data_IF_084826362660
#
_entry.id   IF_084826362660
#
_cell.length_a   1.000
_cell.length_b   1.000
_cell.length_c   1.000
_cell.angle_alpha   90.00
_cell.angle_beta   90.00
_cell.angle_gamma   90.00
#
_symmetry.space_group_name_H-M   'P 1'
#
loop_
_entity.id
_entity.type
_entity.pdbx_description
1 polymer ?
#
# COMPACT_ATOMS: atom_id res chain seq x y z
N UNK A 1 49.36 -6.65 -12.45
CA UNK A 1 48.18 -6.79 -12.20
C UNK A 1 48.03 -7.61 -11.04
N UNK A 2 46.81 -6.56 -10.43
CA UNK A 2 46.56 -6.84 -8.76
C UNK A 2 45.41 -8.25 -8.98
N UNK A 3 45.86 -9.14 -8.12
CA UNK A 3 44.72 -10.28 -7.74
C UNK A 3 43.87 -9.98 -7.35
N UNK A 4 43.98 -8.50 -5.98
CA UNK A 4 43.08 -8.57 -5.13
C UNK A 4 42.17 -7.77 -5.49
N UNK A 5 41.90 -7.11 -6.45
CA UNK A 5 40.82 -6.06 -7.12
C UNK A 5 40.05 -7.58 -7.53
N UNK A 6 40.43 -8.68 -8.14
CA UNK A 6 39.44 -9.63 -8.74
C UNK A 6 39.08 -10.61 -8.02
N UNK A 7 39.43 -11.11 -6.73
CA UNK A 7 38.73 -11.72 -5.54
C UNK A 7 37.55 -10.66 -4.80
N UNK A 8 38.13 -9.24 -4.87
CA UNK A 8 37.08 -8.35 -4.23
C UNK A 8 36.12 -8.37 -5.01
N UNK A 9 36.34 -7.91 -6.52
CA UNK A 9 35.06 -8.23 -7.20
C UNK A 9 34.15 -9.60 -7.22
N UNK A 10 35.01 -10.85 -7.56
CA UNK A 10 34.39 -12.50 -6.94
C UNK A 10 33.31 -11.82 -6.44
N UNK A 11 33.83 -11.61 -4.46
CA UNK A 11 33.35 -11.81 -3.46
C UNK A 11 31.67 -11.57 -4.00
N UNK A 12 31.73 -9.51 -4.66
CA UNK A 12 30.96 -8.64 -4.91
C UNK A 12 29.82 -9.34 -5.77
N UNK A 13 30.58 -9.94 -6.29
CA UNK A 13 29.53 -10.81 -7.71
C UNK A 13 28.42 -12.25 -6.90
N UNK A 14 29.41 -12.94 -6.41
CA UNK A 14 28.42 -14.14 -5.00
C UNK A 14 27.68 -13.53 -4.10
N UNK A 15 27.35 -12.24 -3.45
CA UNK A 15 26.79 -11.38 -2.63
C UNK A 15 25.01 -11.08 -3.17
N UNK A 16 25.36 -11.22 -4.61
CA UNK A 16 24.22 -10.47 -5.48
C UNK A 16 23.31 -11.32 -5.76
N UNK A 17 23.65 -12.85 -5.95
CA UNK A 17 22.42 -13.67 -6.26
C UNK A 17 22.43 -14.99 -5.09
N UNK A 18 23.83 -15.09 -4.52
CA UNK A 18 23.76 -15.67 -3.38
C UNK A 18 22.57 -15.87 -2.29
N UNK A 19 22.92 -17.02 -1.51
CA UNK A 19 22.03 -17.01 -0.54
C UNK A 19 22.45 -15.98 1.17
N UNK A 20 23.30 -15.63 0.44
CA UNK A 20 23.30 -14.25 1.66
C UNK A 20 22.64 -12.97 1.24
N UNK A 21 21.58 -12.60 0.35
CA UNK A 21 21.21 -11.42 0.19
C UNK A 21 20.30 -11.21 1.13
N UNK A 22 19.88 -12.33 1.11
CA UNK A 22 18.42 -12.52 2.50
C UNK A 22 18.79 -12.04 3.50
N UNK A 23 20.13 -12.66 4.36
CA UNK A 23 20.53 -12.35 5.79
C UNK A 23 21.18 -10.74 5.48
N UNK A 24 21.72 -10.74 4.72
CA UNK A 24 22.52 -9.06 4.44
C UNK A 24 20.98 -7.88 4.72
N UNK A 25 19.74 -8.48 4.22
CA UNK A 25 18.38 -7.55 4.01
C UNK A 25 18.07 -7.82 5.25
N UNK A 26 17.93 -8.98 5.62
CA UNK A 26 17.68 -8.99 7.05
C UNK A 26 18.00 -8.23 8.47
N UNK A 27 19.33 -8.29 8.66
CA UNK A 27 20.16 -7.70 9.37
C UNK A 27 20.64 -6.18 9.26
N UNK A 28 20.75 -5.52 8.11
CA UNK A 28 21.24 -4.45 7.68
C UNK A 28 20.07 -3.36 7.17
N UNK A 29 19.15 -4.09 7.06
CA UNK A 29 17.80 -3.32 7.11
C UNK A 29 16.09 -3.61 7.98
N UNK A 30 15.18 -2.47 7.81
CA UNK A 30 14.05 -2.72 8.72
C UNK A 30 12.95 -2.12 7.79
N UNK A 31 12.06 -1.91 8.07
CA UNK A 31 10.33 -1.91 7.70
C UNK A 31 9.99 -0.58 8.33
N UNK A 32 9.39 0.59 7.47
CA UNK A 32 9.32 1.73 8.27
C UNK A 32 7.66 1.68 8.92
N UNK A 33 7.48 0.74 10.47
CA UNK A 33 5.86 0.54 10.18
C UNK A 33 5.44 2.10 10.54
N UNK A 34 5.81 3.11 10.94
CA UNK A 34 5.38 4.24 11.32
C UNK A 34 4.76 4.82 10.07
N UNK A 35 5.20 4.60 8.56
CA UNK A 35 5.14 4.95 7.43
C UNK A 35 3.14 4.47 7.18
N UNK A 36 2.82 3.24 7.50
CA UNK A 36 2.01 2.21 7.10
C UNK A 36 0.58 2.49 8.55
N UNK A 37 1.26 3.05 9.20
CA UNK A 37 0.65 4.08 10.68
C UNK A 37 0.15 5.19 10.47
N UNK A 38 0.44 6.10 9.37
CA UNK A 38 0.40 7.09 9.16
C UNK A 38 -0.81 7.21 7.90
N UNK A 39 -1.11 6.45 7.38
CA UNK A 39 -1.92 5.95 6.51
C UNK A 39 -3.02 4.94 6.82
N UNK A 40 -4.58 4.82 5.81
CA UNK A 40 -5.82 4.45 6.58
C UNK A 40 -4.73 2.63 7.00
N UNK A 41 -5.44 2.47 7.49
CA UNK A 41 -4.77 0.90 8.43
C UNK A 41 -5.95 0.48 9.11
N UNK A 42 -5.85 -1.05 9.37
CA UNK A 42 -7.05 -1.76 10.14
C UNK A 42 -6.55 -2.42 10.98
N UNK A 43 -6.84 -2.62 12.38
CA UNK A 43 -6.46 -3.40 13.62
C UNK A 43 -6.60 -5.06 12.65
N UNK A 44 -5.21 -5.98 12.52
CA UNK A 44 -5.17 -7.24 11.80
C UNK A 44 -6.01 -7.90 12.44
N UNK A 45 -6.35 -7.96 13.81
CA UNK A 45 -7.30 -9.06 14.72
C UNK A 45 -9.08 -8.84 13.77
N UNK A 46 -9.39 -7.63 13.34
CA UNK A 46 -10.27 -7.77 12.39
C UNK A 46 -10.79 -8.78 11.03
N UNK A 47 -9.71 -8.58 10.59
CA UNK A 47 -9.31 -9.61 8.98
C UNK A 47 -8.85 -10.71 8.81
N UNK A 48 -7.63 -11.44 9.97
CA UNK A 48 -7.76 -12.39 10.11
C UNK A 48 -8.42 -13.60 10.08
N UNK A 49 -9.44 -13.47 10.61
CA UNK A 49 -10.66 -14.38 10.81
C UNK A 49 -11.18 -14.60 9.27
N UNK A 50 -11.50 -13.37 8.63
CA UNK A 50 -12.13 -12.78 7.05
C UNK A 50 -11.13 -13.43 6.79
N UNK A 51 -9.77 -13.29 6.69
CA UNK A 51 -8.88 -14.13 5.55
C UNK A 51 -8.87 -15.87 5.16
N UNK A 52 -9.08 -15.99 6.76
CA UNK A 52 -9.43 -17.69 6.56
C UNK A 52 -10.51 -17.91 5.69
N UNK A 53 -12.08 -17.29 5.92
CA UNK A 53 -12.87 -17.19 5.50
C UNK A 53 -13.00 -17.41 4.06
N UNK A 54 -11.85 -16.44 3.77
CA UNK A 54 -11.94 -16.24 2.28
C UNK A 54 -11.31 -17.14 1.46
N UNK A 55 -10.37 -17.48 2.25
CA UNK A 55 -9.17 -18.38 1.72
C UNK A 55 -9.29 -19.86 1.34
N UNK A 56 -10.45 -20.43 2.65
CA UNK A 56 -10.61 -22.12 2.94
C UNK A 56 -11.40 -22.42 1.89
N UNK A 57 -12.13 -21.71 0.71
CA UNK A 57 -12.77 -22.96 -0.07
C UNK A 57 -13.14 -23.25 -1.44
N UNK A 58 -11.92 -22.96 -1.73
CA UNK A 58 -11.39 -22.74 -3.17
C UNK A 58 -10.94 -24.45 -3.57
N UNK A 59 -10.54 -25.30 -2.75
CA UNK A 59 -10.03 -26.85 -3.06
C UNK A 59 -11.25 -27.88 -3.10
N UNK A 60 -12.53 -27.89 -2.52
CA UNK A 60 -13.71 -28.59 -2.31
C UNK A 60 -14.55 -27.78 -3.41
N UNK A 61 -14.39 -28.66 -4.58
CA UNK A 61 -15.72 -28.53 -5.29
C UNK A 61 -16.97 -29.23 -5.28
N UNK A 62 -18.03 -28.01 -5.39
CA UNK A 62 -19.56 -28.50 -4.36
C UNK A 62 -20.03 -28.11 -6.11
N UNK A 63 -20.84 -29.25 -6.52
CA UNK A 63 -21.15 -29.75 -7.60
C UNK A 63 -23.06 -29.15 -7.45
N UNK A 64 -23.31 -30.07 -6.23
CA UNK A 64 -24.64 -29.97 -5.32
C UNK A 64 -25.24 -28.35 -5.36
N UNK A 65 -24.37 -27.23 -5.08
CA UNK A 65 -25.38 -25.76 -5.60
C UNK A 65 -25.25 -25.60 -6.82
N UNK A 66 -26.93 -25.25 -7.03
CA UNK A 66 -27.10 -24.72 -8.49
C UNK A 66 -26.80 -22.82 -8.65
N UNK A 67 -26.52 -22.32 -9.13
CA UNK A 67 -25.91 -20.72 -9.80
C UNK A 67 -27.21 -20.32 -9.51
N UNK A 68 -28.95 -21.04 -10.06
CA UNK A 68 -30.00 -20.66 -10.14
C UNK A 68 -29.77 -20.19 -11.48
N UNK A 69 -30.39 -18.97 -12.17
CA UNK A 69 -30.68 -18.62 -13.20
C UNK A 69 -29.18 -18.37 -14.01
N UNK A 70 -28.07 -18.50 -13.23
CA UNK A 70 -26.46 -18.16 -13.92
C UNK A 70 -26.16 -19.71 -14.99
N UNK A 71 -27.08 -20.71 -14.15
CA UNK A 71 -26.55 -22.40 -14.86
C UNK A 71 -26.77 -22.23 -16.38
N UNK A 72 -27.52 -21.32 -16.81
CA UNK A 72 -27.65 -21.39 -18.23
C UNK A 72 -26.49 -21.04 -18.91
N UNK A 73 -25.33 -20.47 -18.23
CA UNK A 73 -24.05 -20.14 -19.08
C UNK A 73 -23.23 -21.11 -18.59
N UNK A 74 -22.05 -21.53 -20.00
CA UNK A 74 -20.59 -22.46 -19.46
C UNK A 74 -20.28 -21.38 -18.58
N UNK A 75 -19.54 -22.56 -17.64
CA UNK A 75 -18.38 -22.20 -16.51
C UNK A 75 -17.45 -20.77 -16.96
N UNK A 76 -16.88 -21.34 -18.32
CA UNK A 76 -16.23 -20.17 -18.60
C UNK A 76 -16.61 -18.85 -18.98
N UNK A 77 -17.92 -18.62 -19.13
CA UNK A 77 -18.71 -17.08 -19.24
C UNK A 77 -18.77 -16.81 -17.74
N UNK A 78 -19.42 -17.52 -17.10
CA UNK A 78 -19.53 -17.52 -15.52
C UNK A 78 -18.17 -16.95 -14.50
N UNK A 79 -17.05 -17.26 -15.58
CA UNK A 79 -15.83 -16.94 -14.66
C UNK A 79 -14.93 -15.38 -15.53
N UNK A 80 -15.40 -15.60 -16.54
CA UNK A 80 -15.20 -13.99 -17.23
C UNK A 80 -16.27 -12.93 -16.23
N UNK A 81 -17.58 -13.19 -16.24
CA UNK A 81 -18.01 -12.53 -15.40
C UNK A 81 -17.89 -12.19 -13.89
N UNK A 82 -16.98 -13.20 -13.40
CA UNK A 82 -16.72 -12.57 -11.89
C UNK A 82 -15.32 -11.96 -12.43
N UNK A 83 -14.53 -12.27 -13.54
CA UNK A 83 -13.49 -11.04 -13.52
C UNK A 83 -13.63 -9.83 -13.88
N UNK A 84 -14.70 -9.35 -14.46
CA UNK A 84 -15.25 -8.47 -15.19
C UNK A 84 -15.92 -7.56 -14.03
N UNK A 85 -16.15 -8.17 -12.48
CA UNK A 85 -17.78 -8.00 -11.92
C UNK A 85 -16.59 -6.58 -10.93
N UNK A 86 -16.96 -5.36 -10.63
CA UNK A 86 -15.84 -4.85 -9.43
C UNK A 86 -15.90 -5.13 -8.11
N UNK A 87 -14.99 -4.99 -7.54
CA UNK A 87 -14.66 -5.75 -5.73
C UNK A 87 -16.01 -5.77 -5.05
N UNK A 88 -16.89 -4.73 -5.47
CA UNK A 88 -18.16 -4.86 -4.42
C UNK A 88 -19.10 -5.88 -5.15
N UNK A 89 -19.60 -6.26 -6.34
CA UNK A 89 -20.40 -6.95 -7.13
C UNK A 89 -19.72 -7.98 -6.65
N UNK A 90 -18.54 -8.52 -6.76
CA UNK A 90 -17.38 -9.69 -6.59
C UNK A 90 -17.95 -10.55 -5.34
N UNK A 91 -17.68 -9.31 -3.97
CA UNK A 91 -17.63 -10.15 -2.81
C UNK A 91 -19.36 -10.22 -2.44
N UNK A 92 -20.11 -9.48 -2.84
CA UNK A 92 -21.45 -9.94 -3.06
C UNK A 92 -22.15 -11.47 -3.69
N UNK A 93 -21.51 -11.34 -4.72
CA UNK A 93 -21.60 -12.53 -5.47
C UNK A 93 -20.99 -13.72 -4.79
N UNK A 94 -19.96 -13.86 -3.83
CA UNK A 94 -19.55 -14.53 -3.31
C UNK A 94 -20.15 -15.03 -2.11
N UNK A 95 -21.36 -14.18 -1.98
CA UNK A 95 -21.40 -14.40 -0.57
C UNK A 95 -23.62 -14.90 -1.29
N UNK A 96 -23.73 -14.91 -2.01
CA UNK A 96 -25.08 -15.78 -2.14
C UNK A 96 -25.46 -17.15 -2.06
N UNK A 97 -24.31 -18.14 -2.37
CA UNK A 97 -24.36 -19.46 -2.24
C UNK A 97 -22.91 -20.17 -2.38
N UNK A 98 -22.98 -21.11 -2.07
CA UNK A 98 -21.16 -21.76 -1.87
C UNK A 98 -20.79 -21.59 -3.31
N UNK A 99 -21.56 -22.39 -4.43
CA UNK A 99 -20.99 -22.58 -5.61
C UNK A 99 -20.29 -20.94 -6.47
N UNK A 100 -21.59 -19.89 -6.11
CA UNK A 100 -21.13 -18.67 -6.33
C UNK A 100 -19.66 -18.10 -5.42
N UNK A 101 -19.61 -18.92 -4.45
CA UNK A 101 -18.45 -18.17 -3.54
C UNK A 101 -16.77 -18.98 -4.52
N UNK A 102 -17.24 -20.19 -4.41
CA UNK A 102 -16.51 -20.97 -5.46
C UNK A 102 -15.46 -19.79 -6.55
N UNK A 103 -16.94 -19.38 -7.08
CA UNK A 103 -16.36 -19.34 -9.01
C UNK A 103 -15.63 -17.94 -8.83
N UNK A 104 -16.38 -16.87 -8.01
CA UNK A 104 -15.57 -15.93 -7.41
C UNK A 104 -14.10 -16.02 -6.53
N UNK A 105 -13.91 -16.69 -6.44
CA UNK A 105 -12.52 -17.08 -5.68
C UNK A 105 -11.51 -18.02 -6.56
N UNK A 106 -11.96 -18.27 -7.36
CA UNK A 106 -11.63 -19.31 -8.73
C UNK A 106 -10.51 -18.29 -9.15
N UNK A 107 -10.28 -17.38 -9.43
CA UNK A 107 -9.22 -16.49 -10.48
C UNK A 107 -7.57 -16.34 -9.62
N UNK A 108 -7.07 -16.42 -10.48
CA UNK A 108 -5.58 -16.06 -10.10
C UNK A 108 -5.51 -15.10 -9.39
N UNK A 109 -6.08 -14.40 -9.41
CA UNK A 109 -6.07 -12.52 -9.33
C UNK A 109 -6.85 -12.98 -8.09
N UNK A 110 -8.01 -13.05 -7.56
CA UNK A 110 -8.83 -13.17 -6.35
C UNK A 110 -7.99 -13.98 -5.47
N UNK A 111 -6.90 -14.81 -5.93
CA UNK A 111 -5.90 -15.97 -4.84
C UNK A 111 -4.94 -15.15 -4.45
N UNK A 112 -3.91 -14.23 -5.60
CA UNK A 112 -3.27 -13.33 -4.81
C UNK A 112 -3.36 -12.31 -4.29
N UNK A 113 -4.40 -11.91 -4.50
CA UNK A 113 -4.83 -10.08 -3.75
C UNK A 113 -5.48 -10.80 -2.33
N UNK A 114 -6.12 -12.01 -2.05
CA UNK A 114 -6.72 -12.13 -0.47
C UNK A 114 -5.66 -12.88 -0.08
N UNK A 115 -4.46 -13.34 -0.66
CA UNK A 115 -3.33 -13.83 0.06
C UNK A 115 -2.05 -13.10 0.80
N UNK A 116 -2.03 -11.78 -0.16
CA UNK A 116 -0.85 -11.12 0.27
C UNK A 116 -1.49 -9.47 0.79
N UNK A 117 -2.77 -9.22 -0.08
CA UNK A 117 -3.61 -7.81 0.09
C UNK A 117 -4.95 -8.02 0.57
N UNK A 118 -5.33 -8.60 1.41
CA UNK A 118 -6.39 -8.80 2.09
C UNK A 118 -6.52 -7.62 3.09
N UNK A 119 -6.00 -7.11 3.46
CA UNK A 119 -5.84 -5.14 3.85
C UNK A 119 -6.15 -4.42 3.16
N UNK A 120 -5.82 -4.23 2.02
CA UNK A 120 -6.44 -2.92 1.41
C UNK A 120 -7.56 -3.44 0.10
N UNK A 121 -7.75 -4.76 0.31
CA UNK A 121 -9.35 -5.55 0.03
C UNK A 121 -10.53 -4.77 0.84
N UNK A 122 -10.22 -5.34 2.25
CA UNK A 122 -11.32 -4.48 3.30
C UNK A 122 -11.10 -2.63 3.10
N UNK A 123 -10.19 -1.95 3.17
CA UNK A 123 -10.06 -0.84 3.00
C UNK A 123 -11.01 -0.41 2.01
N UNK A 124 -10.67 -1.09 0.89
CA UNK A 124 -11.62 -0.72 -0.41
C UNK A 124 -12.69 -0.70 -0.43
N UNK A 125 -13.31 -1.77 0.44
CA UNK A 125 -15.03 -2.24 0.61
C UNK A 125 -15.13 -1.13 1.60
N UNK A 126 -14.66 -0.81 2.77
CA UNK A 126 -14.56 -0.12 3.59
C UNK A 126 -15.00 1.83 3.54
N UNK A 127 -13.88 2.14 2.57
CA UNK A 127 -14.16 3.39 1.98
C UNK A 127 -15.01 3.69 0.44
N UNK A 128 -15.68 2.51 0.21
CA UNK A 128 -16.88 2.60 -0.29
C UNK A 128 -15.94 2.67 -1.72
N UNK A 129 -14.93 2.94 -2.47
CA UNK A 129 -14.60 2.57 -3.50
C UNK A 129 -14.15 1.61 -4.58
N UNK A 130 -15.07 0.44 -3.58
CA UNK A 130 -14.92 -1.02 -4.19
C UNK A 130 -15.56 -1.17 -5.39
N UNK A 131 -16.50 -0.21 -5.83
CA UNK A 131 -17.53 -0.10 -6.98
C UNK A 131 -17.00 0.42 -8.11
N UNK A 132 -15.74 0.93 -7.77
CA UNK A 132 -15.05 1.58 -9.31
C UNK A 132 -14.04 0.57 -9.91
N UNK A 133 -13.76 -0.71 -9.11
CA UNK A 133 -12.20 -1.66 -9.56
C UNK A 133 -12.80 -3.09 -9.68
N UNK A 134 -12.09 -3.64 -10.17
CA UNK A 134 -12.12 -5.20 -9.92
C UNK A 134 -10.85 -5.72 -8.77
N UNK A 135 -11.10 -6.82 -8.97
CA UNK A 135 -10.39 -7.78 -8.07
C UNK A 135 -8.66 -7.73 -9.08
N UNK A 136 -9.04 -7.83 -10.43
CA UNK A 136 -7.30 -7.45 -11.79
C UNK A 136 -6.90 -6.36 -11.61
N UNK A 137 -7.83 -5.11 -11.30
CA UNK A 137 -6.90 -4.11 -11.24
C UNK A 137 -6.15 -4.24 -9.89
N UNK A 138 -6.84 -4.21 -8.76
CA UNK A 138 -5.92 -4.70 -7.68
C UNK A 138 -4.86 -5.20 -7.56
N UNK A 139 -4.95 -6.70 -8.47
CA UNK A 139 -3.73 -7.29 -8.70
C UNK A 139 -2.83 -6.75 -9.54
N UNK A 140 -3.42 -6.19 -10.84
CA UNK A 140 -2.42 -5.76 -11.26
C UNK A 140 -1.41 -4.47 -10.67
N UNK A 141 -2.11 -3.52 -9.79
CA UNK A 141 -1.24 -2.32 -8.81
C UNK A 141 -0.59 -3.29 -7.70
N UNK A 142 -1.21 -4.44 -7.71
CA UNK A 142 0.11 -5.41 -6.47
C UNK A 142 1.34 -5.70 -7.22
N UNK A 143 1.54 -5.59 -8.42
CA UNK A 143 2.04 -6.51 -9.07
C UNK A 143 3.34 -4.82 -9.98
N UNK A 144 2.74 -3.75 -9.54
CA UNK A 144 3.50 -2.85 -9.78
C UNK A 144 4.69 -2.28 -8.79
N UNK A 145 6.07 -2.55 -8.80
CA UNK A 145 7.21 -2.40 -7.91
C UNK A 145 7.34 -0.63 -7.39
N UNK A 146 7.42 0.25 -8.31
CA UNK A 146 7.44 1.72 -8.38
C UNK A 146 6.79 2.37 -8.78
N UNK A 147 6.34 3.28 -7.50
CA UNK A 147 5.86 4.66 -7.63
C UNK A 147 5.24 5.08 -8.89
N UNK A 148 4.08 5.70 -9.10
CA UNK A 148 3.90 5.54 -10.74
C UNK A 148 4.85 7.32 -10.87
N UNK A 149 4.06 8.29 -9.77
CA UNK A 149 4.85 9.21 -9.34
C UNK A 149 6.37 10.12 -9.93
N UNK A 150 6.91 8.63 -8.96
CA UNK A 150 8.72 9.16 -8.71
C UNK A 150 9.61 8.19 -9.19
N UNK A 151 9.32 6.89 -9.65
CA UNK A 151 9.63 6.08 -9.90
C UNK A 151 10.58 5.48 -8.35
N UNK A 152 10.46 5.64 -7.26
CA UNK A 152 11.24 5.31 -5.80
C UNK A 152 9.84 3.83 -5.55
N UNK A 153 10.40 2.62 -5.09
CA UNK A 153 9.52 1.97 -4.45
C UNK A 153 8.38 1.95 -3.72
N UNK A 154 7.50 1.77 -4.52
CA UNK A 154 5.64 2.53 -4.08
C UNK A 154 5.37 1.33 -2.89
N UNK A 155 5.29 1.47 -1.58
CA UNK A 155 4.96 0.85 -0.55
C UNK A 155 3.56 0.82 -0.67
N UNK A 156 2.46 1.45 -1.50
CA UNK A 156 0.97 2.08 -0.89
C UNK A 156 0.22 1.80 -2.27
N UNK A 157 -0.96 2.09 -2.33
CA UNK A 157 -2.09 2.50 -3.06
C UNK A 157 -2.77 3.27 -3.11
N UNK A 158 -2.76 4.60 -3.80
CA UNK A 158 -3.33 5.63 -3.72
C UNK A 158 -4.80 5.24 -4.57
N UNK A 159 -5.86 5.37 -3.60
CA UNK A 159 -7.44 4.95 -4.04
C UNK A 159 -7.76 5.30 -5.06
N UNK A 160 -8.15 6.87 -4.86
CA UNK A 160 -9.27 7.21 -5.76
C UNK A 160 -8.32 6.79 -7.19
N UNK A 161 -7.34 6.77 -7.46
CA UNK A 161 -7.00 6.12 -8.80
C UNK A 161 -6.39 4.38 -9.34
N UNK A 162 -6.64 4.45 -8.00
CA UNK A 162 -5.74 2.98 -7.84
C UNK A 162 -4.51 2.56 -8.32
N UNK A 163 -3.35 3.63 -7.77
CA UNK A 163 -2.57 3.82 -8.40
C UNK A 163 -1.25 3.81 -7.52
N UNK A 164 -0.07 3.08 -7.62
CA UNK A 164 1.05 2.99 -7.04
C UNK A 164 2.00 4.02 -6.28
N UNK A 165 2.18 4.29 -4.84
CA UNK A 165 2.60 5.43 -4.55
C UNK A 165 3.79 4.96 -3.44
N UNK A 166 4.84 5.98 -3.18
CA UNK A 166 5.74 5.78 -2.47
C UNK A 166 5.09 6.83 -1.47
N UNK A 167 6.09 6.52 0.11
CA UNK A 167 5.42 7.32 1.02
C UNK A 167 5.99 8.95 1.09
N UNK A 168 6.81 9.25 0.72
CA UNK A 168 7.29 10.96 0.04
C UNK A 168 6.49 11.31 -0.63
N UNK A 169 5.93 10.79 -1.36
CA UNK A 169 4.60 11.25 -2.27
C UNK A 169 3.68 11.85 -1.89
N UNK A 170 3.19 11.04 -0.67
CA UNK A 170 2.15 11.01 -0.14
C UNK A 170 2.65 12.01 1.00
N UNK A 171 3.88 12.00 1.35
CA UNK A 171 4.00 13.45 2.27
C UNK A 171 4.48 14.82 1.58
N UNK A 172 4.88 14.67 0.41
CA UNK A 172 5.22 15.93 -0.75
C UNK A 172 4.16 16.85 -1.37
N UNK A 173 3.02 15.95 -0.93
CA UNK A 173 1.59 16.41 -2.11
C UNK A 173 2.29 16.29 -3.63
N UNK A 174 2.56 15.13 -3.94
CA UNK A 174 2.78 15.03 -5.05
C UNK A 174 1.95 14.04 -5.76
N UNK A 175 1.31 13.54 -5.06
CA UNK A 175 0.13 12.92 -5.77
C UNK A 175 -1.05 14.05 -5.85
N UNK A 176 -1.91 13.01 -7.00
CA UNK A 176 -3.10 14.17 -7.46
C UNK A 176 -3.93 15.08 -6.69
N UNK A 177 -4.25 15.96 -6.88
CA UNK A 177 -5.21 16.98 -5.13
C UNK A 177 -6.56 15.89 -4.96
N UNK A 178 -6.80 15.63 -3.69
CA UNK A 178 -8.56 15.36 -3.31
C UNK A 178 -8.37 16.83 -2.06
N UNK A 179 -10.26 16.47 -2.37
CA UNK A 179 -10.67 17.26 -1.57
C UNK A 179 -11.76 16.97 -1.06
N UNK A 180 -12.43 17.72 0.02
CA UNK A 180 -13.47 16.85 0.54
C UNK A 180 -15.12 17.35 -0.49
N UNK A 181 -15.57 16.29 -0.55
CA UNK A 181 -16.82 16.45 -1.72
C UNK A 181 -18.00 17.74 -1.22
N UNK A 182 -17.64 18.09 -0.07
CA UNK A 182 -18.43 19.11 0.28
C UNK A 182 -18.61 20.61 -0.63
N UNK A 183 -17.23 20.67 -0.58
CA UNK A 183 -16.70 21.65 -2.10
C UNK A 183 -17.28 21.86 -2.92
N UNK A 184 -17.68 20.78 -3.51
CA UNK A 184 -18.25 20.65 -4.75
C UNK A 184 -20.05 20.42 -5.13
N UNK A 185 -20.56 19.49 -3.97
CA UNK A 185 -21.82 19.93 -3.27
C UNK A 185 -22.24 21.12 -3.53
N UNK A 186 -22.99 22.12 -3.34
CA UNK A 186 -23.30 23.53 -3.04
C UNK A 186 -23.53 23.43 -4.93
N UNK A 187 -22.80 23.35 -5.52
CA UNK A 187 -22.55 23.42 -7.13
C UNK A 187 -23.71 22.23 -8.02
N UNK A 188 -23.82 20.92 -7.48
CA UNK A 188 -24.32 19.76 -8.09
C UNK A 188 -25.97 20.14 -7.90
N UNK A 189 -26.36 19.82 -9.49
CA UNK A 189 -27.87 19.64 -9.50
C UNK A 189 -28.68 19.28 -8.72
N UNK A 190 -29.91 19.87 -8.15
CA UNK A 190 -30.37 19.18 -7.12
C UNK A 190 -31.28 17.37 -7.82
N UNK A 191 -31.30 17.05 -8.50
CA UNK A 191 -31.04 15.79 -9.21
C UNK A 191 -29.99 14.71 -9.18
N UNK A 192 -29.19 14.96 -9.18
CA UNK A 192 -28.02 14.55 -9.06
C UNK A 192 -28.06 13.48 -8.19
N UNK A 193 -27.90 12.11 -8.47
CA UNK A 193 -27.71 10.77 -7.66
C UNK A 193 -26.50 11.40 -6.66
N UNK A 194 -25.97 9.85 -5.64
CA UNK A 194 -24.83 10.43 -4.93
C UNK A 194 -23.23 10.55 -6.02
N UNK A 195 -22.67 11.40 -5.41
CA UNK A 195 -21.42 11.69 -6.31
C UNK A 195 -20.66 10.44 -6.45
N UNK A 196 -20.75 9.52 -5.79
CA UNK A 196 -19.94 8.40 -5.51
C UNK A 196 -20.06 7.56 -6.75
N UNK A 197 -21.80 8.01 -7.59
CA UNK A 197 -22.26 6.97 -8.63
C UNK A 197 -21.70 8.00 -9.92
N UNK A 198 -20.92 9.05 -9.85
CA UNK A 198 -20.53 9.86 -10.93
C UNK A 198 -19.07 10.01 -10.94
N UNK A 199 -18.60 9.69 -9.71
CA UNK A 199 -16.75 9.82 -9.97
C UNK A 199 -16.17 9.00 -8.68
N UNK A 200 -15.01 8.13 -8.67
CA UNK A 200 -14.47 7.64 -7.40
C UNK A 200 -14.43 8.38 -6.33
N UNK A 201 -15.39 8.03 -5.49
CA UNK A 201 -15.17 8.51 -4.09
C UNK A 201 -14.57 7.50 -3.15
N UNK A 202 -13.39 8.02 -2.15
CA UNK A 202 -13.18 7.62 -1.43
C UNK A 202 -13.64 8.58 0.01
N UNK A 203 -14.83 7.38 1.07
CA UNK A 203 -14.84 8.06 2.39
C UNK A 203 -13.90 7.20 3.20
N UNK A 204 -13.75 8.43 3.92
CA UNK A 204 -12.39 8.27 4.41
C UNK A 204 -12.74 7.24 6.25
N UNK A 205 -11.96 7.10 6.66
CA UNK A 205 -12.10 6.08 8.12
C UNK A 205 -11.49 7.08 9.35
N UNK A 206 -12.50 6.68 10.40
CA UNK A 206 -11.59 7.83 11.55
C UNK A 206 -10.36 6.88 11.78
N UNK A 207 -9.70 7.89 12.35
CA UNK A 207 -8.26 7.06 12.74
C UNK A 207 -7.12 8.50 13.20
N UNK A 208 -5.90 7.70 13.06
CA UNK A 208 -5.07 8.55 13.19
C UNK A 208 -3.75 8.59 12.11
N UNK A 209 -3.60 9.82 11.23
CA UNK A 209 -3.11 10.36 10.02
C UNK A 209 -1.82 10.64 10.29
N UNK A 210 -0.80 11.00 9.13
CA UNK A 210 0.32 11.63 8.99
C UNK A 210 1.14 10.98 9.90
N UNK A 211 2.85 11.45 10.54
CA UNK A 211 3.56 10.95 11.60
C UNK A 211 3.48 11.93 12.47
N UNK A 212 2.82 12.87 12.20
CA UNK A 212 2.07 14.04 13.52
C UNK A 212 1.31 12.94 14.56
N UNK A 213 0.75 12.44 13.87
CA UNK A 213 -0.53 11.32 14.41
C UNK A 213 -1.80 11.96 14.79
N UNK A 214 -2.60 12.87 13.43
CA UNK A 214 -3.14 13.84 13.63
C UNK A 214 -4.74 12.51 13.36
N UNK A 215 -5.19 13.25 14.84
CA UNK A 215 -6.28 12.41 15.34
C UNK A 215 -7.79 12.63 14.43
N UNK A 216 -8.52 12.31 13.27
CA UNK A 216 -10.14 12.65 12.51
C UNK A 216 -10.92 11.34 12.84
N UNK A 217 -11.85 11.69 13.67
CA UNK A 217 -13.00 10.96 14.04
C UNK A 217 -14.45 10.80 13.42
N UNK A 218 -14.12 12.10 12.18
CA UNK A 218 -15.65 12.47 11.22
C UNK A 218 -14.96 11.61 10.16
N UNK A 219 -15.39 11.22 9.78
CA UNK A 219 -15.89 10.61 8.20
C UNK A 219 -16.05 11.50 6.90
N UNK A 220 -15.36 11.76 6.03
CA UNK A 220 -15.14 13.06 4.78
C UNK A 220 -15.55 11.84 3.94
N UNK A 221 -16.12 12.11 2.25
CA UNK A 221 -15.79 12.09 1.07
C UNK A 221 -15.20 13.07 0.50
N UNK A 222 -13.79 11.73 -0.10
CA UNK A 222 -13.06 12.84 -0.51
C UNK A 222 -12.89 12.26 -2.65
N UNK A 223 -12.88 13.28 -3.19
CA UNK A 223 -12.55 13.16 -4.47
C UNK A 223 -11.61 13.66 -5.14
N UNK A 224 -11.24 13.15 -6.34
CA UNK A 224 -10.07 14.37 -7.15
C UNK A 224 -10.32 15.22 -7.62
N UNK A 225 -9.65 16.49 -7.66
CA UNK A 225 -9.94 17.75 -8.14
C UNK A 225 -10.48 17.79 -9.87
N UNK A 226 -9.13 16.79 -10.37
CA UNK A 226 -9.92 16.34 -11.92
C UNK A 226 -10.89 15.93 -12.15
N UNK A 227 -11.48 15.39 -11.46
CA UNK A 227 -13.64 14.66 -11.31
C UNK A 227 -14.46 15.67 -11.49
N UNK A 228 -14.07 16.93 -11.05
CA UNK A 228 -15.03 18.23 -10.74
C UNK A 228 -15.32 18.17 -12.54
N UNK A 229 -14.63 18.41 -13.27
CA UNK A 229 -14.54 18.23 -14.94
C UNK A 229 -15.71 17.31 -15.53
N UNK A 230 -15.49 16.16 -14.86
CA UNK A 230 -16.75 15.07 -15.09
C UNK A 230 -18.17 15.09 -14.97
N UNK A 231 -18.21 16.20 -13.76
CA UNK A 231 -19.41 16.25 -12.74
C UNK A 231 -19.85 17.61 -13.35
N UNK A 232 -18.82 18.24 -13.74
CA UNK A 232 -19.69 19.46 -14.72
C UNK A 232 -18.98 19.74 -15.80
N UNK A 233 -19.23 19.24 -17.16
CA UNK A 233 -19.04 19.61 -18.16
C UNK A 233 -19.00 21.37 -18.53
N UNK A 234 -18.27 21.59 -19.09
CA UNK A 234 -17.48 23.13 -19.28
C UNK A 234 -18.22 24.32 -19.18
N UNK A 235 -19.59 23.89 -19.79
CA UNK A 235 -20.79 24.72 -20.16
C UNK A 235 -21.87 25.54 -19.03
N UNK A 236 -21.67 25.05 -17.53
CA UNK A 236 -21.90 25.38 -16.80
C UNK A 236 -21.41 26.05 -15.47
N UNK A 237 -20.19 26.64 -15.31
CA UNK A 237 -19.05 26.97 -14.20
C UNK A 237 -19.02 28.45 -14.16
N UNK A 238 -19.53 29.16 -13.30
CA UNK A 238 -19.33 30.70 -13.25
C UNK A 238 -18.21 30.75 -11.82
N UNK A 239 -18.28 30.04 -11.25
CA UNK A 239 -17.20 30.27 -10.18
C UNK A 239 -16.34 28.58 -9.46
N UNK A 240 -15.46 28.74 -9.97
CA UNK A 240 -14.07 28.07 -9.52
C UNK A 240 -14.36 28.23 -7.85
N UNK A 241 -14.17 26.77 -7.02
CA UNK A 241 -14.21 26.44 -6.28
C UNK A 241 -12.76 27.78 -5.53
N UNK A 242 -12.94 28.72 -4.80
CA UNK A 242 -11.53 29.15 -4.41
C UNK A 242 -10.65 28.58 -3.61
N UNK A 243 -9.41 28.87 -3.89
CA UNK A 243 -8.03 28.14 -2.81
C UNK A 243 -8.14 28.06 -2.20
N UNK A 244 -8.69 26.91 -2.24
CA UNK A 244 -8.41 25.91 -0.09
C UNK A 244 -7.39 26.67 0.36
N UNK A 245 -7.51 26.79 1.51
CA UNK A 245 -6.13 26.74 2.42
C UNK A 245 -5.83 26.25 2.70
N UNK A 246 -4.28 25.90 2.31
CA UNK A 246 -3.11 24.41 2.40
C UNK A 246 -2.83 23.91 3.80
N UNK A 247 -3.55 24.55 4.81
CA UNK A 247 -3.25 24.19 6.28
C UNK A 247 -3.59 22.49 6.34
N UNK A 248 -2.98 21.84 6.29
CA UNK A 248 -2.20 20.45 6.78
C UNK A 248 -3.77 19.00 6.13
N UNK A 249 -2.75 19.23 4.68
CA UNK A 249 -2.94 18.12 3.61
C UNK A 249 -3.00 16.73 4.24
N UNK A 250 -4.01 16.16 4.88
CA UNK A 250 -4.33 15.40 5.40
C UNK A 250 -5.25 14.09 4.86
N UNK A 251 -5.19 14.63 3.49
CA UNK A 251 -6.09 13.62 2.52
C UNK A 251 -5.40 12.98 1.87
N UNK A 252 -4.23 13.09 1.50
CA UNK A 252 -3.65 12.08 0.56
C UNK A 252 -3.09 10.90 1.76
N UNK A 253 -2.90 11.23 3.06
CA UNK A 253 -3.07 10.26 3.87
C UNK A 253 -4.28 9.48 4.15
N UNK A 254 -5.47 10.44 4.17
CA UNK A 254 -6.81 9.57 4.19
C UNK A 254 -7.71 8.81 3.29
N UNK A 255 -6.83 8.56 1.66
CA UNK A 255 -7.11 8.09 0.75
C UNK A 255 -5.93 7.36 0.41
N UNK A 256 -5.03 6.71 1.00
CA UNK A 256 -4.24 5.55 0.89
C UNK A 256 -4.10 4.55 1.70
N UNK A 257 -2.95 3.18 1.35
CA UNK A 257 -3.24 1.85 2.28
C UNK A 257 -1.83 1.02 2.06
N UNK A 258 -1.37 0.84 2.37
CA UNK A 258 -0.13 0.05 2.60
C UNK A 258 -1.03 -1.11 1.56
N UNK A 259 -0.27 -1.36 0.55
CA UNK A 259 -0.08 -2.39 -0.27
C UNK A 259 1.26 -2.94 -0.69
N UNK A 260 2.29 -3.94 -0.93
CA UNK A 260 3.40 -4.91 -0.80
C UNK A 260 3.02 -5.15 -2.12
N UNK A 261 4.57 -5.01 -2.66
CA UNK A 261 4.66 -5.59 -4.43
C UNK A 261 4.78 -6.95 -4.44
N UNK A 262 4.22 -8.13 -5.40
CA UNK A 262 4.11 -9.05 -5.26
C UNK A 262 4.83 -9.24 -6.82
N UNK A 263 5.94 -9.97 -7.15
CA UNK A 263 6.81 -10.25 -8.12
C UNK A 263 5.98 -11.79 -8.77
N UNK A 264 5.78 -11.68 -9.97
CA UNK A 264 5.09 -12.48 -10.38
C UNK A 264 5.44 -14.16 -11.02
N UNK A 265 6.62 -13.49 -11.17
CA UNK A 265 8.10 -14.53 -11.92
C UNK A 265 8.28 -15.59 -10.46
N UNK A 266 8.74 -14.62 -9.21
CA UNK A 266 9.38 -15.75 -7.90
C UNK A 266 8.19 -16.10 -6.85
N UNK A 267 6.90 -15.19 -6.91
CA UNK A 267 6.16 -15.36 -6.00
C UNK A 267 7.06 -14.71 -4.37
N UNK A 268 7.23 -13.49 -4.38
CA UNK A 268 8.28 -12.77 -3.85
C UNK A 268 7.47 -11.91 -2.98
N UNK A 269 6.99 -11.68 -1.72
CA UNK A 269 6.18 -10.46 -1.77
C UNK A 269 7.14 -9.26 -0.62
N UNK A 270 7.38 -7.91 -1.39
CA UNK A 270 8.01 -7.15 -0.83
C UNK A 270 7.44 -5.70 -0.41
N UNK A 271 7.66 -5.57 1.20
CA UNK A 271 6.89 -4.43 2.01
C UNK A 271 7.73 -3.22 1.52
N UNK A 272 9.20 -2.92 1.19
CA UNK A 272 10.26 -2.09 1.21
C UNK A 272 10.62 -2.47 2.16
N UNK A 273 12.26 -1.72 2.30
CA UNK A 273 12.98 -1.81 3.15
C UNK A 273 13.75 -0.55 3.31
N UNK A 274 14.40 0.01 4.72
CA UNK A 274 14.84 0.89 4.58
C UNK A 274 16.20 0.83 5.33
N UNK A 275 17.22 1.49 5.29
CA UNK A 275 18.97 0.99 5.89
C UNK A 275 18.70 1.29 7.12
N UNK A 276 18.79 0.48 8.11
CA UNK A 276 19.51 0.33 9.76
C UNK A 276 21.29 1.24 9.64
N UNK A 277 21.81 0.96 8.70
CA UNK A 277 23.30 1.86 8.06
C UNK A 277 22.88 3.19 8.52
N UNK A 278 22.03 3.83 7.48
CA UNK A 278 21.25 5.26 7.37
C UNK A 278 21.12 5.53 8.43
N UNK A 279 20.47 4.98 9.31
CA UNK A 279 19.94 5.84 10.60
C UNK A 279 20.91 5.82 11.35
N UNK A 280 22.07 4.38 11.69
CA UNK A 280 23.34 4.57 12.35
C UNK A 280 24.05 5.70 12.02
N UNK A 281 23.99 6.39 10.84
CA UNK A 281 25.01 7.71 10.13
C UNK A 281 24.27 8.93 10.81
N UNK A 282 23.16 8.70 10.56
CA UNK A 282 22.01 10.25 10.96
C UNK A 282 22.36 10.38 12.54
N UNK A 283 21.91 9.25 13.30
CA UNK A 283 22.15 9.01 15.05
C UNK A 283 23.77 9.88 15.47
N UNK A 284 24.92 9.10 14.81
CA UNK A 284 25.72 9.83 14.87
C UNK A 284 26.55 11.12 13.94
N UNK A 285 25.87 11.67 13.09
CA UNK A 285 25.70 13.32 12.50
C UNK A 285 25.40 14.28 13.48
N UNK A 286 23.58 13.52 13.99
CA UNK A 286 23.04 14.80 15.20
C UNK A 286 24.25 14.61 16.40
N UNK A 287 24.64 13.82 17.43
CA UNK A 287 25.54 14.00 18.15
C UNK A 287 27.07 15.33 17.75
N UNK A 288 27.08 14.83 16.65
CA UNK A 288 28.22 15.81 16.18
C UNK A 288 28.58 17.26 15.78
N UNK A 289 26.56 17.50 16.06
CA UNK A 289 26.61 18.90 15.42
C UNK A 289 26.80 19.28 14.20
N UNK A 290 27.00 18.26 12.94
CA UNK A 290 27.04 18.87 11.66
C UNK A 290 25.72 18.45 11.22
N UNK A 291 24.87 19.00 11.65
CA UNK A 291 23.39 19.24 10.43
C UNK A 291 23.21 19.94 9.46
N UNK A 292 23.60 19.22 7.94
CA UNK A 292 23.42 19.07 6.96
C UNK A 292 21.96 19.43 6.60
N UNK A 293 21.73 19.78 5.53
CA UNK A 293 19.74 20.17 5.63
C UNK A 293 19.27 18.54 4.84
N UNK A 294 19.83 17.43 4.04
CA UNK A 294 19.59 16.78 3.32
C UNK A 294 19.65 15.37 3.81
N UNK A 295 20.05 15.13 5.15
CA UNK A 295 20.37 13.68 5.95
C UNK A 295 19.44 12.94 6.47
N UNK A 296 18.00 13.08 6.30
CA UNK A 296 16.82 12.40 6.37
C UNK A 296 16.82 11.65 5.51
N UNK A 297 16.67 12.57 4.22
CA UNK A 297 16.07 11.94 2.88
C UNK A 297 16.65 10.50 2.72
N UNK A 298 18.51 10.12 2.89
CA UNK A 298 18.91 9.33 3.10
C UNK A 298 18.33 7.75 3.68
N UNK A 299 17.60 8.68 4.90
CA UNK A 299 17.31 7.53 5.74
C UNK A 299 15.66 6.73 5.35
N UNK A 300 15.42 8.01 5.19
CA UNK A 300 13.10 7.78 4.84
C UNK A 300 13.18 7.51 3.63
N UNK A 301 14.47 6.77 2.94
CA UNK A 301 14.48 6.42 1.42
C UNK A 301 14.16 4.36 1.94
N UNK A 302 12.81 4.38 1.17
CA UNK A 302 12.48 2.76 1.09
C UNK A 302 12.95 2.49 -0.54
N UNK A 303 13.30 1.06 -0.19
CA UNK A 303 14.00 0.38 -1.47
C UNK A 303 13.22 -0.89 -1.74
N UNK A 304 13.42 -1.22 -2.67
CA UNK A 304 12.93 -2.70 -3.53
C UNK A 304 14.35 -3.87 -2.72
N UNK A 305 13.87 -4.65 -2.90
CA UNK A 305 15.13 -6.04 -1.99
C UNK A 305 16.94 -5.79 -3.01
N UNK A 306 16.30 -5.35 -4.31
CA UNK A 306 16.97 -5.14 -5.63
C UNK A 306 17.98 -3.78 -5.54
N UNK A 307 17.09 -2.90 -5.10
CA UNK A 307 17.95 -1.33 -4.90
C UNK A 307 18.37 -1.09 -3.45
N UNK A 308 18.22 -1.87 -2.34
CA UNK A 308 18.55 -2.42 -1.36
C UNK A 308 20.28 -3.10 -1.67
N UNK A 309 20.22 -3.79 -2.07
CA UNK A 309 21.38 -4.50 -2.54
C UNK A 309 22.58 -3.51 -3.25
N UNK A 310 22.24 -2.78 -4.30
CA UNK A 310 22.77 -1.52 -4.79
C UNK A 310 22.97 -0.61 -3.84
N UNK A 311 22.19 -0.53 -2.89
CA UNK A 311 22.65 0.79 -1.82
C UNK A 311 23.84 0.52 -1.08
N UNK A 312 23.49 -1.00 -0.57
CA UNK A 312 24.17 -1.90 0.98
C UNK A 312 25.72 -1.80 0.75
N UNK A 313 25.81 -2.01 -1.04
CA UNK A 313 27.74 -1.84 -1.40
C UNK A 313 27.81 -0.81 -1.22
N UNK A 314 27.22 0.65 -1.10
CA UNK A 314 27.67 2.13 -1.04
C UNK A 314 27.57 1.95 0.73
N UNK A 315 26.87 1.44 1.15
CA UNK A 315 26.70 2.38 2.90
C UNK A 315 27.63 1.26 3.68
N UNK A 316 28.65 2.35 4.15
CA UNK A 316 29.64 1.80 5.20
C UNK A 316 28.85 1.37 6.61
N UNK A 317 27.88 2.16 7.24
CA UNK A 317 27.55 1.64 8.24
C UNK A 317 26.56 0.13 8.32
N UNK A 318 26.49 -0.09 7.09
CA UNK A 318 25.42 -1.26 6.72
C UNK A 318 26.27 -2.20 6.78
N UNK A 319 27.35 -1.79 6.23
CA UNK A 319 28.16 -2.99 5.98
C UNK A 319 29.44 -3.44 7.24
N UNK A 320 29.45 -2.23 8.25
CA UNK A 320 29.91 -2.47 9.36
C UNK A 320 28.86 -3.56 10.12
N UNK A 321 26.88 -3.30 10.06
CA UNK A 321 26.28 -3.64 11.05
C UNK A 321 26.27 -5.63 10.40
N UNK A 322 26.70 -5.80 9.24
CA UNK A 322 26.72 -6.96 8.57
C UNK A 322 27.89 -7.66 9.12
N UNK A 323 29.42 -6.90 9.62
CA UNK A 323 30.47 -7.61 9.73
C UNK A 323 30.54 -8.50 11.15
N UNK A 324 29.48 -6.98 11.93
CA UNK A 324 29.05 -7.36 13.41
C UNK A 324 28.21 -8.58 13.60
N UNK A 325 27.34 -9.34 12.56
CA UNK A 325 26.68 -9.90 11.95
C UNK A 325 27.44 -11.14 12.29
N UNK A 326 28.71 -11.16 11.93
CA UNK A 326 29.36 -12.78 11.62
C UNK A 326 28.40 -13.17 10.09
N UNK A 327 28.04 -12.78 9.91
CA UNK A 327 27.64 -13.23 8.12
C UNK A 327 26.21 -13.75 8.65
N UNK A 328 25.41 -12.83 9.27
CA UNK A 328 23.88 -12.87 9.92
C UNK A 328 23.73 -14.14 10.97
N UNK A 329 24.24 -14.67 11.89
CA UNK A 329 24.39 -15.31 12.58
C UNK A 329 24.35 -15.24 13.67
N UNK A 330 24.54 -13.89 14.19
CA UNK A 330 24.40 -13.17 15.23
C UNK A 330 23.38 -11.64 14.92
N UNK A 331 22.48 -11.55 15.89
CA UNK A 331 21.74 -10.15 15.55
C UNK A 331 22.39 -9.03 16.33
N UNK A 332 22.93 -7.98 15.57
CA UNK A 332 23.57 -6.82 16.23
C UNK A 332 22.83 -5.61 16.60
N UNK A 333 23.68 -5.24 17.84
CA UNK A 333 23.05 -4.16 18.33
C UNK A 333 22.98 -3.07 17.02
N UNK A 334 21.18 -2.74 17.25
CA UNK A 334 20.95 -1.60 15.81
C UNK A 334 19.77 -0.30 17.49
N UNK A 335 19.79 1.05 16.54
CA UNK A 335 19.41 1.70 17.34
C UNK A 335 17.89 1.78 17.97
N UNK A 336 17.55 2.50 18.69
CA UNK A 336 15.92 1.95 19.51
C UNK A 336 14.77 2.08 18.69
N UNK A 337 15.20 2.88 17.43
CA UNK A 337 14.49 3.40 16.19
C UNK A 337 14.39 2.16 15.11
N UNK A 338 15.33 1.54 15.21
CA UNK A 338 15.33 0.44 14.01
C UNK A 338 14.37 -0.63 14.29
N UNK A 339 14.81 -1.14 15.69
CA UNK A 339 13.84 -1.80 16.81
C UNK A 339 12.93 -1.85 17.01
N UNK A 340 12.38 -0.61 16.52
CA UNK A 340 10.94 -0.28 16.48
C UNK A 340 10.40 -0.45 15.58
N UNK A 341 10.86 -0.60 14.21
CA UNK A 341 10.62 -0.51 13.16
C UNK A 341 10.46 0.83 12.15
N UNK A 342 11.13 1.72 12.76
CA UNK A 342 11.35 3.41 12.32
C UNK A 342 10.30 4.16 13.53
N UNK A 343 9.89 3.72 14.19
CA UNK A 343 8.74 4.49 14.58
C UNK A 343 9.48 4.84 16.14
N UNK A 344 9.43 6.75 16.31
CA UNK A 344 9.69 6.86 18.09
C UNK A 344 8.76 6.71 18.94
N UNK A 345 7.33 6.60 18.58
CA UNK A 345 6.49 6.41 19.61
C UNK A 345 5.70 4.50 19.59
N UNK A 346 5.83 4.18 20.98
CA UNK A 346 5.42 2.49 20.70
C UNK A 346 3.75 2.54 20.50
N UNK A 347 3.34 2.19 19.61
CA UNK A 347 1.66 2.52 19.12
C UNK A 347 1.20 1.04 18.54
N UNK A 348 -0.29 0.78 18.89
CA UNK A 348 -0.98 -0.15 18.05
C UNK A 348 -2.29 0.32 17.43
N UNK A 349 -2.31 -0.54 16.65
CA UNK A 349 -3.97 0.47 16.07
C UNK A 349 -4.92 0.34 16.41
N UNK A 350 -5.28 1.38 16.81
CA UNK A 350 -6.50 2.04 16.95
C UNK A 350 -7.34 2.65 16.12
N UNK A 351 -7.68 1.71 15.62
CA UNK A 351 -9.26 2.25 14.29
C UNK A 351 -10.49 1.62 15.12
N UNK A 352 -11.19 2.37 15.35
CA UNK A 352 -12.92 2.05 16.30
C UNK A 352 -13.88 1.96 15.02
N UNK A 353 -14.48 1.46 14.63
CA UNK A 353 -15.15 0.50 13.46
C UNK A 353 -16.86 0.75 14.67
N UNK A 354 -17.01 1.35 15.67
CA UNK A 354 -17.79 1.52 16.22
C UNK A 354 -19.00 2.59 15.73
N UNK A 355 -19.25 2.08 14.70
CA UNK A 355 -20.51 3.52 14.34
C UNK A 355 -21.89 3.15 15.13
N UNK A 356 -22.44 4.10 15.54
CA UNK A 356 -24.29 3.26 15.75
C UNK A 356 -24.83 3.45 14.19
#
# INVERSE_FOLDING_TARGET
MEPDKAEETTRLHEETNGPFAKDIIRVTSYHRHDYDLAVIRTDPKIHDPIRDVLTQTTNIIILDSSLGSLDVFPLEIVYEICVYLDIQSLFRFHRVNRRARQLASASRYYKAVVTHAVEAVYITLRTGIASWYTISDLYAVLCIKNCESCDAFGGFIFLPLFMRCCFTCIADEALPYVLPASNVRPYLKRRAGPISRLVPTVKSLPGFYSLEETQRKRRFELILENSISTIFPSAEVEKSPGKVSRDTELQPYMVTTALPYLDNESDVIEKGVSCSGCQIALEKDLWSSRVKSNVCDKRDRVYSHERFMEHFRSCQEARKLWDLSEGGTIEPDVPQFVKKGGSAKKRDVVMSFRGK
#
